data_IF_473489325476
#
_entry.id   IF_473489325476
#
_cell.length_a   1.000
_cell.length_b   1.000
_cell.length_c   1.000
_cell.angle_alpha   90.00
_cell.angle_beta   90.00
_cell.angle_gamma   90.00
#
_symmetry.space_group_name_H-M   'P 1'
#
loop_
_entity.id
_entity.type
_entity.pdbx_description
1 polymer ?
#
# COMPACT_ATOMS: atom_id res chain seq x y z
N UNK A 1 29.40 -41.93 15.33
CA UNK A 1 29.21 -40.81 14.77
C UNK A 1 27.88 -41.47 13.72
N UNK A 2 26.49 -41.46 13.81
CA UNK A 2 25.87 -41.94 13.03
C UNK A 2 24.24 -42.23 13.97
N UNK A 3 22.92 -41.49 13.45
CA UNK A 3 22.36 -40.84 12.60
C UNK A 3 20.78 -40.68 13.15
N UNK A 4 20.05 -39.70 12.30
CA UNK A 4 18.76 -39.80 12.19
C UNK A 4 17.63 -39.43 13.24
N UNK A 5 16.93 -38.88 13.10
CA UNK A 5 15.19 -39.13 12.99
C UNK A 5 14.31 -38.72 14.34
N UNK A 6 14.24 -37.32 14.70
CA UNK A 6 12.70 -36.81 14.68
C UNK A 6 11.73 -37.87 14.10
N UNK A 7 11.18 -39.14 15.09
CA UNK A 7 10.41 -39.55 14.49
C UNK A 7 8.99 -39.12 15.70
N UNK A 8 7.88 -38.62 14.63
CA UNK A 8 6.84 -38.11 15.49
C UNK A 8 6.06 -40.03 15.36
N UNK A 9 5.35 -40.17 16.47
CA UNK A 9 4.59 -41.34 16.14
C UNK A 9 3.01 -40.25 17.46
N UNK A 10 1.99 -40.56 17.46
CA UNK A 10 0.84 -40.65 16.38
C UNK A 10 -0.57 -39.91 17.48
N UNK A 11 -1.27 -39.84 16.52
CA UNK A 11 -2.64 -39.33 16.94
C UNK A 11 -3.40 -40.19 18.45
N UNK A 12 -3.60 -39.72 19.20
CA UNK A 12 -5.05 -40.05 20.15
C UNK A 12 -5.37 -41.51 20.29
N UNK A 13 -6.30 -41.99 21.25
CA UNK A 13 -7.17 -41.34 21.95
C UNK A 13 -7.62 -42.43 23.31
N UNK A 14 -8.23 -41.74 24.31
CA UNK A 14 -8.61 -42.65 25.20
C UNK A 14 -8.70 -42.27 26.99
N UNK A 15 -9.29 -41.47 27.55
CA UNK A 15 -9.60 -40.39 28.28
C UNK A 15 -9.75 -41.67 29.63
N UNK A 16 -8.87 -41.80 30.61
CA UNK A 16 -9.73 -42.74 31.70
C UNK A 16 -9.55 -41.82 32.69
N UNK A 17 -10.59 -41.63 33.76
CA UNK A 17 -11.09 -40.48 34.45
C UNK A 17 -9.59 -40.33 35.59
N UNK A 18 -8.77 -41.84 35.67
CA UNK A 18 -7.24 -41.78 36.45
C UNK A 18 -6.41 -40.83 36.41
N UNK A 19 -6.53 -40.27 35.18
CA UNK A 19 -5.28 -39.15 34.43
C UNK A 19 -5.81 -37.76 34.68
N UNK A 20 -6.84 -37.45 35.28
CA UNK A 20 -7.95 -35.98 35.84
C UNK A 20 -7.37 -36.13 36.85
N UNK A 21 -7.16 -36.93 37.93
CA UNK A 21 -6.45 -37.02 39.17
C UNK A 21 -5.35 -37.47 39.58
N UNK A 22 -4.68 -37.61 38.69
CA UNK A 22 -3.34 -37.60 38.64
C UNK A 22 -2.47 -36.01 37.95
N UNK A 23 -2.96 -35.48 37.39
CA UNK A 23 -2.64 -33.89 36.56
C UNK A 23 -3.61 -33.20 37.93
N UNK A 24 -4.30 -33.20 38.95
CA UNK A 24 -4.61 -32.93 39.83
C UNK A 24 -3.42 -32.72 40.55
N UNK A 25 -3.36 -33.73 41.26
CA UNK A 25 -2.90 -34.19 42.56
C UNK A 25 -1.08 -33.42 42.04
N UNK A 26 -0.65 -33.55 41.06
CA UNK A 26 0.34 -33.19 40.11
C UNK A 26 0.66 -31.59 40.11
N UNK A 27 -0.57 -30.98 39.99
CA UNK A 27 -0.87 -29.12 40.14
C UNK A 27 -0.85 -29.30 41.37
N UNK A 28 -1.86 -29.84 42.21
CA UNK A 28 -1.65 -29.32 43.54
C UNK A 28 -0.34 -29.42 44.19
N UNK A 29 0.40 -30.40 43.94
CA UNK A 29 1.87 -30.27 44.51
C UNK A 29 3.16 -29.19 44.03
N UNK A 30 2.49 -28.99 42.59
CA UNK A 30 3.29 -27.43 41.61
C UNK A 30 3.08 -26.34 42.71
N UNK A 31 1.98 -26.20 43.14
CA UNK A 31 1.14 -25.25 43.58
C UNK A 31 1.41 -24.82 45.12
N UNK A 32 1.50 -26.25 45.80
CA UNK A 32 1.59 -26.61 47.42
C UNK A 32 3.43 -26.30 47.64
N UNK A 33 4.27 -25.96 46.49
CA UNK A 33 5.46 -25.91 46.42
C UNK A 33 6.19 -24.51 46.27
N UNK A 34 5.35 -23.28 46.01
CA UNK A 34 5.19 -21.93 46.03
C UNK A 34 6.08 -21.78 47.14
N UNK A 35 6.81 -21.11 47.31
CA UNK A 35 6.97 -20.34 48.52
C UNK A 35 5.93 -19.19 48.94
N UNK A 36 5.16 -18.86 49.88
CA UNK A 36 4.53 -18.12 50.22
C UNK A 36 5.08 -16.23 50.30
N UNK A 37 6.32 -16.79 50.44
CA UNK A 37 6.73 -15.20 50.59
C UNK A 37 7.13 -14.13 49.08
N UNK A 38 6.46 -13.75 48.25
CA UNK A 38 6.31 -12.35 47.53
C UNK A 38 6.57 -11.28 48.51
N UNK A 39 7.32 -10.31 48.78
CA UNK A 39 7.17 -9.49 49.11
C UNK A 39 7.14 -8.01 48.65
N UNK A 40 5.78 -7.43 49.44
CA UNK A 40 4.63 -6.54 48.33
C UNK A 40 5.90 -5.46 47.80
N UNK A 41 7.44 -5.39 47.93
CA UNK A 41 8.20 -4.22 47.60
C UNK A 41 8.82 -4.35 46.02
N UNK A 42 8.37 -5.20 45.58
CA UNK A 42 9.03 -5.61 44.10
C UNK A 42 8.09 -5.44 43.05
N UNK A 43 6.96 -5.12 43.08
CA UNK A 43 6.09 -5.02 41.94
C UNK A 43 6.31 -3.16 41.50
N UNK A 44 7.55 -3.30 40.51
CA UNK A 44 7.35 -1.60 39.64
C UNK A 44 6.45 -1.93 39.06
N UNK A 45 5.54 -1.35 39.43
CA UNK A 45 4.29 -0.98 38.15
C UNK A 45 5.00 -0.09 37.24
N UNK A 46 5.54 -0.60 36.04
CA UNK A 46 5.93 -0.08 34.71
C UNK A 46 4.75 0.98 34.88
N UNK A 47 5.12 2.21 34.91
CA UNK A 47 4.54 3.63 34.33
C UNK A 47 3.77 3.00 33.21
N UNK A 48 2.44 3.08 32.79
CA UNK A 48 1.72 2.89 31.37
C UNK A 48 3.05 3.52 30.22
N UNK A 49 3.23 2.95 29.44
CA UNK A 49 4.44 3.00 28.12
C UNK A 49 3.76 4.77 28.03
N UNK A 50 4.73 5.54 27.36
CA UNK A 50 4.05 6.51 27.20
C UNK A 50 3.38 6.73 26.36
N UNK A 51 2.36 7.68 25.55
CA UNK A 51 1.66 7.31 24.20
C UNK A 51 2.35 7.60 23.74
N UNK A 52 2.89 6.16 22.67
CA UNK A 52 3.56 6.73 21.34
C UNK A 52 2.83 7.79 20.73
N UNK A 53 3.78 8.85 20.79
CA UNK A 53 3.47 10.10 19.53
C UNK A 53 3.40 9.66 18.18
N UNK A 54 2.63 8.42 18.10
CA UNK A 54 2.60 8.85 16.57
C UNK A 54 2.29 9.64 15.34
N UNK A 55 3.65 10.35 15.57
CA UNK A 55 4.21 11.65 14.54
C UNK A 55 3.76 11.40 13.23
N UNK A 56 3.04 12.03 12.62
CA UNK A 56 2.59 11.52 11.42
C UNK A 56 3.57 10.88 10.43
N UNK A 57 2.76 9.70 10.07
CA UNK A 57 4.31 8.56 9.28
C UNK A 57 4.84 9.95 8.16
N UNK A 58 6.18 9.06 8.00
CA UNK A 58 6.75 9.69 6.47
C UNK A 58 6.27 9.36 5.49
N UNK A 59 5.67 8.51 5.06
CA UNK A 59 4.61 8.06 3.73
C UNK A 59 4.05 9.49 3.48
N UNK A 60 3.24 9.58 5.00
CA UNK A 60 1.76 10.77 4.62
C UNK A 60 2.74 12.40 4.13
N UNK A 61 3.78 12.19 4.48
CA UNK A 61 4.91 13.48 4.31
C UNK A 61 5.41 13.37 2.81
N UNK A 62 5.58 11.82 1.90
CA UNK A 62 5.72 11.55 0.49
C UNK A 62 4.30 11.69 -0.06
N UNK A 63 3.66 11.34 0.49
CA UNK A 63 2.57 11.56 -0.45
C UNK A 63 1.74 12.81 -0.57
N UNK A 64 1.64 13.76 0.27
CA UNK A 64 1.24 15.43 0.25
C UNK A 64 2.29 15.71 -0.36
N UNK A 65 4.06 15.24 -0.38
CA UNK A 65 4.96 15.84 -1.51
C UNK A 65 4.45 15.69 -3.01
N UNK A 66 3.80 14.53 -3.15
CA UNK A 66 3.41 14.11 -4.46
C UNK A 66 2.21 14.41 -4.68
N UNK A 67 1.35 14.90 -3.88
CA UNK A 67 -0.05 15.31 -4.60
C UNK A 67 0.37 16.54 -4.94
N UNK A 68 1.44 17.59 -4.46
CA UNK A 68 1.55 19.25 -5.06
C UNK A 68 2.23 18.96 -6.36
N UNK A 69 3.17 17.99 -6.65
CA UNK A 69 4.08 17.57 -7.65
C UNK A 69 2.91 17.46 -8.69
N UNK A 70 2.50 16.61 -8.58
CA UNK A 70 0.71 15.82 -9.15
C UNK A 70 -0.17 17.14 -9.72
N UNK A 71 -0.73 17.99 -9.02
CA UNK A 71 -1.16 19.10 -9.13
C UNK A 71 -0.45 20.50 -10.23
N UNK A 72 0.90 20.75 -9.77
CA UNK A 72 1.68 21.35 -10.50
C UNK A 72 2.03 20.65 -12.01
N UNK A 73 1.80 19.64 -12.16
CA UNK A 73 2.38 18.81 -13.05
C UNK A 73 0.96 18.61 -14.26
N UNK A 74 -0.24 18.70 -13.47
CA UNK A 74 -1.44 18.81 -14.06
C UNK A 74 -1.97 19.53 -15.11
N UNK A 75 -1.29 21.04 -14.74
CA UNK A 75 -1.41 22.16 -15.07
C UNK A 75 -0.82 22.70 -16.08
N UNK A 76 0.60 22.34 -16.32
CA UNK A 76 1.43 22.47 -16.73
C UNK A 76 1.43 22.14 -18.56
N UNK A 77 0.36 21.07 -19.05
CA UNK A 77 0.30 20.76 -20.35
C UNK A 77 -0.42 21.47 -20.71
N UNK A 78 -1.42 21.70 -20.52
CA UNK A 78 -2.24 22.59 -20.91
C UNK A 78 -1.62 24.15 -21.34
N UNK A 79 -0.81 24.65 -20.82
CA UNK A 79 0.75 25.40 -20.94
C UNK A 79 1.26 25.32 -21.83
N UNK A 80 2.10 24.23 -22.18
CA UNK A 80 2.82 23.83 -23.41
C UNK A 80 1.73 23.65 -24.82
N UNK A 81 0.43 23.04 -24.12
CA UNK A 81 0.01 22.83 -25.35
C UNK A 81 -0.90 24.07 -26.16
N UNK A 82 -0.04 25.27 -25.97
CA UNK A 82 -1.03 26.63 -26.31
C UNK A 82 0.04 27.16 -27.61
N UNK A 83 1.18 26.19 -27.30
CA UNK A 83 2.30 26.82 -28.05
C UNK A 83 3.06 25.57 -28.89
N UNK A 84 2.17 24.22 -28.80
CA UNK A 84 3.03 23.38 -29.07
C UNK A 84 1.80 22.02 -29.64
N UNK A 85 2.00 21.21 -30.48
CA UNK A 85 0.47 20.29 -30.77
C UNK A 85 1.03 18.94 -29.54
N UNK A 86 -0.09 18.50 -29.32
CA UNK A 86 0.00 17.25 -28.13
C UNK A 86 1.12 16.43 -28.40
N UNK A 87 1.93 15.50 -29.55
CA UNK A 87 2.28 14.79 -29.82
C UNK A 87 3.89 15.79 -29.41
N UNK A 88 4.25 16.98 -29.68
CA UNK A 88 5.41 17.44 -29.30
C UNK A 88 5.87 17.42 -28.05
N UNK A 89 4.58 18.03 -27.34
CA UNK A 89 4.49 18.46 -25.99
C UNK A 89 4.98 17.03 -24.99
N UNK A 90 4.33 15.34 -25.63
CA UNK A 90 4.61 14.42 -25.13
C UNK A 90 6.09 13.84 -25.32
N UNK A 91 6.25 14.43 -26.73
CA UNK A 91 8.17 13.73 -27.07
C UNK A 91 8.85 14.79 -26.20
N UNK A 92 8.82 16.27 -25.64
CA UNK A 92 9.68 16.36 -24.91
C UNK A 92 8.91 16.28 -23.29
N UNK A 93 8.22 15.82 -23.14
CA UNK A 93 8.17 14.93 -21.38
C UNK A 93 8.68 13.57 -21.33
N UNK A 94 8.46 12.84 -22.65
CA UNK A 94 9.62 11.75 -22.49
C UNK A 94 10.75 11.95 -22.56
N UNK A 95 11.56 12.86 -22.91
CA UNK A 95 13.10 13.38 -23.26
C UNK A 95 12.68 13.82 -21.94
N UNK A 96 12.33 14.86 -20.99
CA UNK A 96 12.09 15.25 -19.76
C UNK A 96 12.57 13.77 -18.84
N UNK A 97 11.70 12.75 -18.65
CA UNK A 97 11.90 11.55 -17.95
C UNK A 97 12.58 11.11 -18.17
N UNK A 98 13.46 10.89 -19.20
CA UNK A 98 14.88 9.95 -20.17
C UNK A 98 16.16 10.62 -19.22
N UNK A 99 15.94 12.41 -19.31
CA UNK A 99 17.21 12.81 -18.42
C UNK A 99 16.90 12.82 -17.07
N UNK A 100 16.00 12.56 -16.57
CA UNK A 100 15.38 12.13 -15.27
C UNK A 100 16.39 10.37 -14.66
N UNK A 101 15.68 9.80 -15.54
CA UNK A 101 15.65 7.93 -15.45
C UNK A 101 16.92 7.84 -15.14
N UNK A 102 18.03 8.18 -16.73
CA UNK A 102 18.96 8.02 -17.15
C UNK A 102 20.16 7.50 -15.71
N UNK A 103 20.32 9.59 -15.13
CA UNK A 103 21.28 9.42 -13.87
C UNK A 103 20.53 8.37 -12.65
N UNK A 104 19.46 7.97 -12.12
CA UNK A 104 18.57 7.12 -11.79
C UNK A 104 19.08 6.00 -12.11
N UNK A 105 18.83 5.62 -13.07
CA UNK A 105 19.65 3.97 -13.62
C UNK A 105 20.93 3.49 -13.55
N UNK A 106 21.67 4.75 -13.76
CA UNK A 106 22.85 4.40 -13.18
C UNK A 106 23.53 4.73 -11.74
N UNK A 107 22.87 5.45 -11.16
CA UNK A 107 23.12 5.19 -9.65
C UNK A 107 22.55 3.89 -9.18
N UNK A 108 21.73 2.94 -10.10
CA UNK A 108 20.65 2.48 -9.60
C UNK A 108 21.62 0.76 -9.99
N UNK A 109 22.81 1.27 -10.73
CA UNK A 109 23.74 0.05 -11.56
C UNK A 109 23.51 -0.93 -10.29
N UNK A 110 23.61 -2.20 -10.34
CA UNK A 110 23.91 -3.66 -9.63
C UNK A 110 22.68 -3.33 -8.55
N UNK A 111 21.81 -2.53 -8.63
CA UNK A 111 20.83 -3.03 -7.20
C UNK A 111 19.49 -3.61 -7.93
N UNK A 112 19.52 -3.48 -8.91
CA UNK A 112 18.53 -3.65 -9.93
C UNK A 112 18.21 -5.26 -9.48
N UNK A 113 16.91 -5.44 -8.99
CA UNK A 113 16.41 -7.19 -9.21
C UNK A 113 15.18 -7.09 -10.30
N UNK A 114 16.19 -8.18 -10.79
CA UNK A 114 15.12 -8.62 -11.85
C UNK A 114 14.40 -9.80 -11.71
N UNK A 115 13.30 -9.88 -12.02
CA UNK A 115 12.26 -10.94 -12.27
C UNK A 115 11.26 -11.23 -13.28
N UNK A 116 11.92 -12.16 -13.63
CA UNK A 116 10.98 -12.38 -15.23
C UNK A 116 9.44 -12.42 -15.36
N UNK A 117 8.73 -12.47 -14.15
CA UNK A 117 7.42 -11.82 -14.32
C UNK A 117 7.24 -10.22 -14.22
N UNK A 118 7.83 -9.62 -13.30
CA UNK A 118 7.40 -8.48 -13.38
C UNK A 118 8.47 -7.29 -14.45
N UNK A 119 9.21 -7.81 -15.16
CA UNK A 119 10.12 -6.78 -15.95
C UNK A 119 8.66 -6.69 -17.00
N UNK A 120 8.27 -7.86 -17.76
CA UNK A 120 7.10 -7.37 -18.93
C UNK A 120 6.18 -6.80 -18.07
N UNK A 121 5.45 -7.07 -16.98
CA UNK A 121 4.59 -6.11 -16.39
C UNK A 121 5.00 -4.73 -16.58
N UNK A 122 5.82 -4.43 -15.91
CA UNK A 122 6.89 -3.03 -15.82
C UNK A 122 6.67 -2.28 -17.23
N UNK A 123 7.02 -3.06 -18.05
CA UNK A 123 6.82 -2.84 -19.62
C UNK A 123 5.40 -2.79 -20.27
N UNK A 124 4.57 -3.38 -19.59
CA UNK A 124 3.47 -3.36 -20.07
C UNK A 124 2.33 -2.14 -19.00
N UNK A 125 2.93 -1.54 -17.98
CA UNK A 125 2.22 -0.20 -17.40
C UNK A 125 3.07 0.43 -18.12
N UNK A 126 4.29 0.66 -18.69
CA UNK A 126 4.70 1.97 -19.48
C UNK A 126 3.65 2.18 -20.56
N UNK A 127 3.61 1.09 -21.14
CA UNK A 127 2.98 1.31 -23.01
C UNK A 127 1.44 1.85 -22.22
N UNK A 128 0.92 1.17 -21.33
CA UNK A 128 -0.26 2.12 -20.84
C UNK A 128 -0.59 4.25 -20.52
N UNK A 129 0.61 3.57 -19.44
CA UNK A 129 0.58 4.90 -19.05
C UNK A 129 0.90 6.42 -20.46
N UNK A 130 1.78 5.55 -21.46
CA UNK A 130 2.20 6.78 -22.75
C UNK A 130 0.94 6.51 -23.37
N UNK A 131 0.10 5.70 -23.87
CA UNK A 131 -1.42 5.98 -24.13
C UNK A 131 -2.08 6.71 -23.49
N UNK A 132 -2.54 6.46 -22.04
CA UNK A 132 -3.12 7.43 -21.44
C UNK A 132 -3.06 8.77 -20.81
N UNK A 133 -1.41 9.20 -21.56
CA UNK A 133 -0.78 10.58 -21.68
C UNK A 133 -1.65 10.98 -23.15
N UNK A 134 -1.22 10.12 -24.13
CA UNK A 134 -1.89 10.35 -25.25
C UNK A 134 -3.28 10.80 -25.45
N UNK A 135 -4.09 10.36 -24.69
CA UNK A 135 -5.16 10.83 -24.54
C UNK A 135 -5.83 11.84 -23.81
N UNK A 136 -5.01 11.90 -22.47
CA UNK A 136 -5.53 13.03 -22.16
C UNK A 136 -4.93 14.36 -22.39
N UNK A 137 -3.74 14.07 -23.09
CA UNK A 137 -3.03 15.90 -23.73
C UNK A 137 -3.57 15.88 -24.88
N UNK A 138 -4.14 14.92 -25.79
CA UNK A 138 -5.37 15.01 -26.72
C UNK A 138 -6.78 15.72 -26.06
N UNK A 139 -7.26 15.56 -24.73
CA UNK A 139 -8.26 16.10 -24.29
C UNK A 139 -8.14 16.86 -23.88
N UNK A 140 -6.84 17.82 -23.07
CA UNK A 140 -6.14 18.51 -22.89
C UNK A 140 -6.35 19.81 -23.85
N UNK A 141 -5.63 19.44 -25.11
CA UNK A 141 -5.84 20.39 -26.38
C UNK A 141 -7.28 20.51 -26.56
N UNK A 142 -8.31 19.85 -26.97
CA UNK A 142 -9.87 19.77 -26.91
C UNK A 142 -10.57 20.63 -26.60
N UNK A 143 -9.94 20.04 -25.00
CA UNK A 143 -11.27 20.90 -23.76
C UNK A 143 -11.00 21.61 -22.87
N UNK A 144 -11.67 21.91 -21.91
CA UNK A 144 -11.56 22.64 -20.39
C UNK A 144 -10.42 21.87 -19.48
N UNK A 145 -9.85 22.51 -19.06
CA UNK A 145 -8.77 22.22 -18.31
C UNK A 145 -8.95 21.00 -16.75
N UNK A 146 -10.27 22.00 -16.26
CA UNK A 146 -11.19 21.83 -15.10
C UNK A 146 -11.83 20.64 -15.37
N UNK A 147 -12.95 20.65 -16.39
CA UNK A 147 -13.35 19.52 -16.56
C UNK A 147 -12.77 18.25 -16.65
N UNK A 148 -11.64 18.34 -17.75
CA UNK A 148 -10.71 17.38 -17.99
C UNK A 148 -10.09 16.61 -16.72
N UNK A 149 -8.96 17.40 -15.90
CA UNK A 149 -8.61 17.48 -14.68
C UNK A 149 -9.51 17.00 -13.48
N UNK A 150 -10.74 16.73 -13.88
CA UNK A 150 -11.95 16.14 -12.12
C UNK A 150 -12.06 15.20 -12.95
N UNK A 151 -12.64 14.76 -14.19
CA UNK A 151 -12.65 13.54 -14.38
C UNK A 151 -11.72 12.89 -14.70
N UNK A 152 -10.32 12.78 -14.28
CA UNK A 152 -9.11 11.85 -14.86
C UNK A 152 -8.95 12.19 -13.21
N UNK A 153 -8.91 12.82 -12.10
CA UNK A 153 -9.22 12.64 -10.70
C UNK A 153 -9.94 11.45 -10.26
N UNK A 154 -11.27 10.99 -11.20
CA UNK A 154 -11.71 10.04 -10.71
C UNK A 154 -11.45 8.09 -10.88
N UNK A 155 -10.14 8.89 -11.26
CA UNK A 155 -9.32 7.42 -11.50
C UNK A 155 -9.53 6.61 -10.07
N UNK A 156 -9.33 7.11 -8.50
CA UNK A 156 -9.08 6.52 -7.84
C UNK A 156 -10.46 5.43 -7.46
N UNK A 157 -11.71 5.96 -8.40
CA UNK A 157 -13.13 5.05 -8.03
C UNK A 157 -12.49 3.62 -8.69
N UNK A 158 -11.89 3.82 -10.03
CA UNK A 158 -11.86 2.83 -10.93
C UNK A 158 -10.31 1.56 -10.15
N UNK A 159 -9.69 2.64 -9.22
CA UNK A 159 -8.45 1.41 -8.65
C UNK A 159 -9.45 0.97 -7.40
N UNK A 160 -10.13 1.60 -6.90
CA UNK A 160 -11.48 0.95 -5.54
C UNK A 160 -11.87 -0.25 -6.17
N UNK A 161 -12.41 -0.15 -7.23
CA UNK A 161 -13.18 -1.20 -8.05
C UNK A 161 -12.39 -2.11 -8.35
N UNK A 162 -11.26 -2.28 -8.96
CA UNK A 162 -10.00 -2.83 -9.53
C UNK A 162 -9.68 -3.90 -8.46
N UNK A 163 -9.63 -3.14 -7.09
CA UNK A 163 -8.63 -3.81 -5.79
C UNK A 163 -9.96 -4.48 -5.18
N UNK A 164 -10.95 -4.35 -5.16
CA UNK A 164 -11.98 -5.23 -5.07
C UNK A 164 -12.33 -6.55 -5.99
N UNK A 165 -12.19 -6.36 -6.83
CA UNK A 165 -12.33 -7.94 -8.19
C UNK A 165 -11.23 -7.83 -7.76
N UNK A 166 -9.79 -7.58 -7.90
CA UNK A 166 -9.01 -8.47 -8.06
C UNK A 166 -8.07 -8.54 -6.48
N UNK A 167 -7.96 -7.68 -5.78
CA UNK A 167 -7.50 -7.82 -4.43
C UNK A 167 -8.15 -8.45 -3.62
N UNK A 168 -9.13 -8.53 -4.14
CA UNK A 168 -10.82 -9.02 -2.93
C UNK A 168 -11.00 -8.30 -1.55
N UNK A 169 -10.05 -7.46 -1.23
CA UNK A 169 -10.33 -6.45 -0.49
C UNK A 169 -11.76 -6.17 0.62
N UNK A 170 -12.00 -6.41 1.63
CA UNK A 170 -13.24 -5.50 1.92
C UNK A 170 -13.06 -4.55 2.06
N UNK A 171 -13.91 -3.69 1.20
CA UNK A 171 -14.02 -1.72 0.76
C UNK A 171 -15.33 -1.40 2.69
N UNK A 172 -14.60 -0.73 2.84
CA UNK A 172 -15.16 0.13 4.30
C UNK A 172 -16.50 0.85 3.97
N UNK A 173 -17.83 1.26 4.56
CA UNK A 173 -18.57 2.20 4.20
C UNK A 173 -18.50 3.47 4.23
N UNK A 174 -17.53 3.82 4.19
CA UNK A 174 -16.98 5.34 4.65
C UNK A 174 -16.36 5.03 3.12
N UNK A 175 -15.67 4.12 2.01
CA UNK A 175 -14.90 4.24 1.33
C UNK A 175 -15.87 4.23 0.25
N UNK A 176 -16.68 3.76 0.33
CA UNK A 176 -17.86 3.68 -0.34
C UNK A 176 -18.67 5.39 -0.94
N UNK A 177 -18.81 5.76 0.34
CA UNK A 177 -18.70 6.91 0.61
C UNK A 177 -17.96 8.16 0.22
N UNK A 178 -17.06 7.94 -0.21
CA UNK A 178 -15.80 8.83 -0.57
C UNK A 178 -16.13 8.42 -2.07
N UNK A 179 -16.19 6.98 -2.74
CA UNK A 179 -16.81 7.20 -4.12
C UNK A 179 -17.54 8.15 -4.79
N UNK A 180 -18.66 7.84 -3.84
CA UNK A 180 -20.24 8.41 -4.12
C UNK A 180 -20.07 9.85 -4.45
N UNK A 181 -19.43 10.70 -3.27
CA UNK A 181 -19.09 11.97 -3.20
C UNK A 181 -18.26 12.63 -4.66
N UNK A 182 -16.51 11.81 -4.55
CA UNK A 182 -15.86 12.11 -5.78
C UNK A 182 -16.93 11.88 -7.00
N UNK A 183 -17.44 11.16 -7.02
CA UNK A 183 -18.51 11.15 -8.33
C UNK A 183 -19.36 12.08 -8.78
N UNK A 184 -20.17 12.20 -7.35
CA UNK A 184 -20.83 13.68 -7.67
C UNK A 184 -20.65 14.73 -7.71
N UNK A 185 -19.06 15.04 -7.05
CA UNK A 185 -18.49 16.36 -7.57
C UNK A 185 -18.00 16.44 -8.87
N UNK A 186 -17.37 15.05 -9.64
CA UNK A 186 -17.36 15.29 -11.18
C UNK A 186 -18.21 15.49 -12.15
N UNK A 187 -19.55 14.78 -11.59
CA UNK A 187 -20.85 15.36 -12.92
C UNK A 187 -20.93 16.83 -12.56
N UNK A 188 -21.11 17.50 -10.87
CA UNK A 188 -21.69 19.06 -10.73
C UNK A 188 -20.32 19.88 -11.78
N UNK A 189 -19.30 19.25 -11.91
CA UNK A 189 -18.29 20.00 -12.73
C UNK A 189 -18.20 19.58 -13.98
N UNK A 190 -18.60 18.83 -14.63
CA UNK A 190 -18.82 18.54 -15.86
C UNK A 190 -20.16 19.08 -16.36
N UNK A 191 -21.35 19.39 -16.02
CA UNK A 191 -22.29 19.91 -16.30
C UNK A 191 -22.06 21.26 -16.48
#
# INVERSE_FOLDING_TARGET
MCFCRSRFPPVRPRASRLALLQSFYWWWRVTSSLPEDIPPEGVAILPPAPPLEQGVPRWLWLALGALFAWGFWAFLPKLALQSMPPHSVIFYEALGNLLVAVPVFIYLRGRLKWHGRTVPMAAFISAITVGAFLMYFFALKNGPVATIVTLTALYPVVVILLARVFLKEKLNRLQWLAVALAVAAAVLLAG
#
